data_IF_724414309538
#
_entry.id   IF_724414309538
#
_cell.length_a   1.000
_cell.length_b   1.000
_cell.length_c   1.000
_cell.angle_alpha   90.00
_cell.angle_beta   90.00
_cell.angle_gamma   90.00
#
_symmetry.space_group_name_H-M   'P 1'
#
loop_
_entity.id
_entity.type
_entity.pdbx_description
1 polymer ?
#
# COMPACT_ATOMS: atom_id res chain seq x y z
N UNK A 1 -13.80 -8.34 -9.37
CA UNK A 1 -12.72 -8.32 -8.31
C UNK A 1 -12.04 -7.12 -8.63
N UNK A 2 -11.97 -6.35 -7.94
CA UNK A 2 -10.89 -5.04 -8.07
C UNK A 2 -9.98 -5.30 -7.46
N UNK A 3 -8.10 -4.25 -7.95
CA UNK A 3 -7.06 -4.59 -8.07
C UNK A 3 -6.92 -3.69 -7.62
N UNK A 4 -6.31 -3.14 -6.25
CA UNK A 4 -6.14 -1.64 -5.75
C UNK A 4 -4.61 -1.89 -5.44
N UNK A 5 -4.30 -1.04 -6.13
CA UNK A 5 -2.92 -0.30 -6.23
C UNK A 5 -2.30 1.25 -5.72
N UNK A 6 -1.93 1.26 -4.45
CA UNK A 6 -1.71 2.81 -3.90
C UNK A 6 -0.45 2.85 -4.40
N UNK A 7 -0.39 4.20 -4.75
CA UNK A 7 1.04 4.60 -5.28
C UNK A 7 1.07 5.99 -4.27
N UNK A 8 2.57 5.51 -4.00
CA UNK A 8 3.02 6.96 -2.59
C UNK A 8 3.53 8.37 -3.90
N UNK A 9 3.54 9.38 -3.47
CA UNK A 9 3.46 10.75 -4.09
C UNK A 9 4.47 11.48 -3.36
N UNK A 10 5.56 11.97 -4.05
CA UNK A 10 6.41 12.98 -3.64
C UNK A 10 6.10 14.11 -4.51
N UNK A 11 6.43 15.34 -3.73
CA UNK A 11 6.36 16.31 -4.12
C UNK A 11 4.81 17.05 -4.25
N UNK A 12 4.11 16.68 -3.61
CA UNK A 12 2.63 17.31 -3.20
C UNK A 12 2.09 17.21 -1.54
N UNK A 13 1.49 17.85 -1.28
CA UNK A 13 0.76 18.09 -0.13
C UNK A 13 -0.89 18.13 0.13
N UNK A 14 -1.63 16.71 -0.34
CA UNK A 14 -2.99 16.88 -0.39
C UNK A 14 -3.96 17.10 0.88
N UNK A 15 -3.50 17.66 1.83
CA UNK A 15 -4.08 18.50 2.98
C UNK A 15 -4.15 19.83 2.46
N UNK A 16 -3.13 20.43 1.35
CA UNK A 16 -3.24 21.41 1.05
C UNK A 16 -4.66 21.81 -0.16
N UNK A 17 -5.89 22.75 0.13
CA UNK A 17 -6.28 22.75 -0.41
C UNK A 17 -6.49 23.29 -2.37
N UNK A 18 -5.23 23.84 -2.54
CA UNK A 18 -4.61 24.44 -3.24
C UNK A 18 -3.66 23.47 -4.34
N UNK A 19 -3.30 22.61 -4.14
CA UNK A 19 -2.57 21.25 -4.33
C UNK A 19 -3.61 20.43 -4.70
N UNK A 20 -5.22 19.86 -3.58
CA UNK A 20 -6.21 19.07 -4.02
C UNK A 20 -7.00 19.84 -5.39
N UNK A 21 -6.88 21.10 -5.29
CA UNK A 21 -7.77 21.26 -6.74
C UNK A 21 -7.00 21.18 -7.87
N UNK A 22 -5.93 21.57 -8.38
CA UNK A 22 -5.24 21.43 -9.17
C UNK A 22 -5.01 19.63 -10.01
N UNK A 23 -5.05 18.82 -8.66
CA UNK A 23 -5.26 16.86 -9.33
C UNK A 23 -6.91 16.99 -9.41
N UNK A 24 -7.55 17.62 -9.21
CA UNK A 24 -8.54 17.61 -9.59
C UNK A 24 -9.04 17.98 -10.87
N UNK A 25 -8.70 19.39 -11.48
CA UNK A 25 -8.90 19.49 -12.31
C UNK A 25 -7.84 18.56 -13.62
N UNK A 26 -6.55 18.03 -13.61
CA UNK A 26 -6.23 17.81 -14.86
C UNK A 26 -5.98 16.15 -14.10
N UNK A 27 -6.79 15.23 -13.24
CA UNK A 27 -6.20 14.06 -13.10
C UNK A 27 -7.43 13.68 -12.27
N UNK A 28 -9.33 14.25 -12.48
CA UNK A 28 -10.19 13.90 -12.02
C UNK A 28 -10.47 12.50 -11.96
N UNK A 29 -10.10 11.32 -12.96
CA UNK A 29 -9.97 10.36 -12.62
C UNK A 29 -9.78 9.24 -12.12
N UNK A 30 -8.59 9.41 -11.59
CA UNK A 30 -7.58 9.35 -10.39
C UNK A 30 -8.51 9.24 -8.84
N UNK A 31 -8.27 8.39 -8.18
CA UNK A 31 -8.73 8.39 -6.28
C UNK A 31 -7.38 8.78 -5.88
N UNK A 32 -7.54 9.89 -5.28
CA UNK A 32 -6.66 10.92 -4.06
C UNK A 32 -7.10 10.90 -2.81
N UNK A 33 -5.98 10.27 -1.99
CA UNK A 33 -6.07 10.07 -0.36
C UNK A 33 -4.69 10.64 0.26
N UNK A 34 -4.83 10.82 1.24
CA UNK A 34 -3.91 11.63 2.12
C UNK A 34 -4.06 10.90 3.48
N UNK A 35 -2.82 10.22 3.86
CA UNK A 35 -3.17 9.01 5.39
C UNK A 35 -1.90 9.67 5.95
N UNK A 36 -2.30 11.36 6.83
CA UNK A 36 -1.49 11.59 7.76
C UNK A 36 -0.57 12.29 6.90
N UNK A 37 1.21 11.66 6.97
CA UNK A 37 2.25 12.51 5.96
C UNK A 37 2.00 11.42 5.00
N UNK A 38 1.26 11.05 4.35
CA UNK A 38 1.58 10.05 3.01
C UNK A 38 0.45 10.46 2.46
N UNK A 39 0.54 11.42 0.98
CA UNK A 39 -0.35 11.56 -0.04
C UNK A 39 -0.04 10.21 -1.39
N UNK A 40 -1.55 9.93 -1.21
CA UNK A 40 -1.26 8.50 -2.31
C UNK A 40 -2.19 8.91 -3.82
N UNK A 41 -1.84 8.63 -4.83
CA UNK A 41 -2.94 8.53 -6.20
C UNK A 41 -3.11 6.83 -6.13
N UNK A 42 -4.28 6.24 -5.97
CA UNK A 42 -4.88 4.98 -5.82
C UNK A 42 -5.48 4.49 -7.37
N UNK A 43 -4.78 3.87 -7.75
CA UNK A 43 -5.21 2.63 -8.81
C UNK A 43 -6.25 1.99 -8.72
N UNK A 44 -7.97 1.57 -9.15
CA UNK A 44 -9.12 0.57 -8.74
C UNK A 44 -9.03 0.04 -10.31
N UNK A 45 -8.83 -1.13 -10.09
CA UNK A 45 -8.93 -2.03 -11.94
C UNK A 45 -9.66 -2.75 -11.62
N UNK A 46 -10.79 -2.97 -12.37
CA UNK A 46 -11.71 -4.10 -12.70
C UNK A 46 -11.27 -5.08 -13.60
N UNK A 47 -9.91 -4.61 -14.23
CA UNK A 47 -9.00 -6.06 -14.71
C UNK A 47 -8.44 -6.87 -14.18
N UNK A 48 -7.66 -7.80 -14.83
CA UNK A 48 -6.31 -8.76 -14.42
C UNK A 48 -5.00 -7.72 -14.06
N UNK A 49 -4.32 -8.25 -13.03
CA UNK A 49 -3.23 -7.39 -12.40
C UNK A 49 -2.22 -7.02 -13.41
N UNK A 50 -1.94 -7.59 -14.60
CA UNK A 50 -1.27 -6.96 -15.80
C UNK A 50 -1.58 -6.03 -16.32
N UNK A 51 -3.19 -5.84 -16.78
CA UNK A 51 -4.00 -4.98 -17.03
C UNK A 51 -4.15 -3.64 -15.91
N UNK A 52 -3.84 -4.10 -14.31
CA UNK A 52 -3.49 -2.75 -13.44
C UNK A 52 -2.23 -2.28 -13.20
N UNK A 53 -1.66 -3.16 -13.42
CA UNK A 53 -0.52 -2.89 -13.89
C UNK A 53 0.50 -1.69 -14.61
N UNK A 54 -0.21 -1.49 -15.79
CA UNK A 54 -0.43 -1.15 -16.90
C UNK A 54 -0.90 0.17 -16.64
N UNK A 55 -2.02 0.22 -15.87
CA UNK A 55 -3.07 1.57 -15.43
C UNK A 55 -1.92 2.31 -14.70
N UNK A 56 -1.43 1.55 -13.62
CA UNK A 56 -0.87 2.26 -12.54
C UNK A 56 0.47 2.93 -13.37
N UNK A 57 1.25 2.25 -14.24
CA UNK A 57 2.30 3.16 -15.15
C UNK A 57 2.04 4.40 -15.94
N UNK A 58 0.72 4.10 -16.52
CA UNK A 58 0.02 5.13 -17.19
C UNK A 58 0.04 6.15 -15.91
N UNK A 59 -0.88 6.52 -14.86
CA UNK A 59 -1.18 7.35 -13.88
C UNK A 59 0.48 7.79 -13.40
N UNK A 60 1.30 6.67 -13.54
CA UNK A 60 2.91 7.47 -12.86
C UNK A 60 3.37 8.13 -13.80
N UNK A 61 3.14 8.19 -15.49
CA UNK A 61 3.66 8.78 -16.37
C UNK A 61 3.22 10.56 -15.82
N UNK A 62 1.22 9.90 -16.56
CA UNK A 62 0.85 11.66 -16.26
C UNK A 62 0.71 12.15 -15.11
N UNK A 63 0.99 11.87 -14.22
CA UNK A 63 1.61 12.79 -13.05
C UNK A 63 2.57 13.76 -13.10
N UNK A 64 3.61 12.67 -13.49
CA UNK A 64 4.91 13.23 -14.31
C UNK A 64 5.07 14.41 -15.26
N UNK A 65 4.26 14.12 -15.78
CA UNK A 65 3.65 14.73 -17.03
C UNK A 65 2.97 16.50 -17.13
N UNK A 66 1.79 16.39 -16.14
CA UNK A 66 0.69 17.03 -16.00
C UNK A 66 1.42 18.13 -14.35
N UNK A 67 1.94 17.30 -13.85
CA UNK A 67 2.44 18.02 -12.66
C UNK A 67 3.99 17.88 -12.20
N UNK A 68 4.26 19.12 -12.53
CA UNK A 68 5.99 19.52 -12.48
C UNK A 68 6.22 19.39 -10.88
N UNK A 69 7.32 18.63 -10.87
CA UNK A 69 8.22 18.67 -9.31
C UNK A 69 7.21 17.38 -8.19
N UNK A 70 5.60 16.82 -8.84
CA UNK A 70 5.12 15.95 -8.41
C UNK A 70 5.54 14.35 -8.96
N UNK A 71 5.70 13.58 -8.37
CA UNK A 71 6.51 12.08 -8.90
C UNK A 71 5.26 10.52 -7.93
N UNK A 72 5.16 10.05 -8.74
CA UNK A 72 4.89 8.40 -7.82
C UNK A 72 6.87 8.46 -7.56
N UNK A 73 6.62 8.03 -6.41
CA UNK A 73 8.17 8.03 -5.27
C UNK A 73 7.75 6.03 -5.71
N UNK A 74 6.87 5.52 -5.02
CA UNK A 74 6.90 3.86 -5.19
C UNK A 74 5.33 3.31 -5.21
N UNK A 75 4.88 1.55 -4.92
CA UNK A 75 4.09 1.65 -4.85
C UNK A 75 4.14 1.44 -2.83
N UNK A 76 2.79 1.81 -2.72
CA UNK A 76 2.72 2.29 -1.07
C UNK A 76 2.28 0.78 -0.53
N UNK A 77 3.13 0.77 0.44
CA UNK A 77 3.09 -0.78 0.99
C UNK A 77 2.30 -0.82 2.52
N UNK A 78 1.12 -1.30 2.66
CA UNK A 78 0.65 0.16 3.60
C UNK A 78 0.89 -1.30 5.01
N UNK A 79 1.59 -0.70 5.81
CA UNK A 79 2.16 -0.90 6.92
C UNK A 79 0.90 -1.17 8.40
N UNK A 80 0.76 -1.71 9.00
CA UNK A 80 -0.22 -2.29 10.04
C UNK A 80 -0.09 -2.71 11.33
N UNK A 81 -0.44 -2.27 12.30
CA UNK A 81 -0.16 -3.06 13.63
C UNK A 81 -0.73 -3.93 14.50
N UNK A 82 -0.70 -4.84 14.95
CA UNK A 82 -1.97 -5.93 15.39
C UNK A 82 -2.83 -5.75 15.99
N UNK A 83 -2.77 -3.91 16.83
CA UNK A 83 -4.01 -3.82 16.72
C UNK A 83 -5.02 -3.34 15.76
N UNK A 84 -4.72 -2.68 14.92
CA UNK A 84 -5.39 -2.73 13.51
C UNK A 84 -5.87 -3.85 12.69
N UNK A 85 -4.80 -4.95 12.79
CA UNK A 85 -5.29 -6.21 12.25
C UNK A 85 -6.44 -7.05 13.24
N UNK A 86 -6.19 -6.89 14.54
CA UNK A 86 -7.42 -6.94 15.40
C UNK A 86 -8.86 -6.31 15.08
N UNK A 87 -8.71 -4.94 14.58
CA UNK A 87 -9.89 -4.23 14.39
C UNK A 87 -10.20 -5.04 13.03
N UNK A 88 -9.64 -4.76 12.36
CA UNK A 88 -9.85 -5.07 10.56
C UNK A 88 -10.54 -6.60 10.93
N UNK A 89 -10.12 -7.62 11.26
CA UNK A 89 -10.40 -8.94 11.78
C UNK A 89 -11.61 -9.14 12.10
N UNK A 90 -11.82 -7.99 13.23
CA UNK A 90 -13.31 -7.89 14.41
C UNK A 90 -12.92 -9.10 15.70
N UNK A 91 -11.33 -9.67 15.89
CA UNK A 91 -10.95 -10.48 16.71
C UNK A 91 -10.41 -9.55 18.14
N UNK A 92 -9.85 -10.07 19.37
CA UNK A 92 -8.86 -9.57 20.48
C UNK A 92 -7.49 -9.44 19.82
N UNK A 93 -7.29 -8.40 20.37
CA UNK A 93 -5.36 -8.26 20.22
C UNK A 93 -4.57 -9.10 20.25
N UNK A 94 -4.77 -10.32 21.41
CA UNK A 94 -4.33 -11.79 22.19
C UNK A 94 -4.36 -12.35 21.12
N UNK A 95 -5.29 -12.43 20.07
CA UNK A 95 -5.85 -13.79 19.50
C UNK A 95 -4.50 -13.61 18.10
N UNK A 96 -4.30 -12.17 17.48
CA UNK A 96 -3.27 -11.60 16.55
C UNK A 96 -2.04 -11.76 17.04
N UNK A 97 -1.48 -11.78 18.17
CA UNK A 97 -0.29 -11.97 19.06
C UNK A 97 -0.09 -13.68 19.30
N UNK A 98 -1.02 -14.48 19.27
CA UNK A 98 -0.83 -15.66 19.43
C UNK A 98 -0.60 -16.29 18.26
N UNK A 99 -1.19 -15.78 16.97
CA UNK A 99 -0.64 -15.99 15.36
C UNK A 99 0.67 -15.41 15.06
N UNK A 100 1.09 -14.26 15.42
CA UNK A 100 2.17 -13.70 15.08
C UNK A 100 3.46 -14.40 15.77
N UNK A 101 3.41 -15.07 17.20
CA UNK A 101 4.80 -15.99 18.27
C UNK A 101 4.56 -17.37 17.44
N UNK A 102 3.81 -18.02 16.38
CA UNK A 102 3.36 -19.35 15.81
C UNK A 102 2.61 -20.12 16.93
N UNK A 103 2.11 -19.53 18.14
CA UNK A 103 0.98 -20.40 18.80
C UNK A 103 -0.33 -21.03 18.68
N UNK A 104 -0.46 -20.05 17.47
CA UNK A 104 -1.97 -20.65 17.12
C UNK A 104 -1.76 -20.62 15.83
N UNK A 105 -2.54 -21.78 14.77
CA UNK A 105 -2.59 -21.54 13.55
C UNK A 105 -1.40 -21.67 12.56
N UNK A 106 -0.28 -21.68 13.27
CA UNK A 106 0.91 -21.86 12.31
C UNK A 106 1.20 -23.39 11.88
N UNK A 107 0.10 -24.19 11.94
CA UNK A 107 0.14 -25.51 10.94
C UNK A 107 0.22 -25.59 9.94
N UNK A 108 -0.70 -24.43 9.59
CA UNK A 108 -1.20 -24.29 7.90
C UNK A 108 -0.35 -23.64 7.11
N UNK A 109 0.39 -22.25 7.56
CA UNK A 109 0.86 -21.58 7.39
C UNK A 109 1.60 -20.94 8.25
N UNK A 110 2.96 -19.77 8.28
CA UNK A 110 3.00 -18.86 9.49
C UNK A 110 2.75 -17.57 9.24
N UNK A 111 2.76 -17.18 10.27
CA UNK A 111 1.78 -15.71 10.32
C UNK A 111 3.07 -14.98 9.45
N UNK A 112 3.03 -13.68 8.44
CA UNK A 112 3.97 -13.37 7.93
C UNK A 112 5.07 -12.52 8.93
N UNK A 113 6.03 -12.24 8.88
CA UNK A 113 7.37 -11.40 9.47
C UNK A 113 6.82 -10.22 9.92
N UNK A 114 7.14 -9.46 10.58
CA UNK A 114 6.98 -7.89 10.42
C UNK A 114 8.06 -7.48 9.48
N UNK A 115 7.64 -6.28 9.10
CA UNK A 115 8.42 -5.12 8.18
C UNK A 115 9.48 -3.96 9.00
N UNK A 116 8.35 -3.54 9.71
CA UNK A 116 9.44 -2.81 10.30
C UNK A 116 9.28 -3.31 11.83
N UNK A 117 10.12 -2.74 12.95
CA UNK A 117 9.83 -2.72 14.63
C UNK A 117 9.97 -1.64 15.22
N UNK A 118 9.39 -0.59 15.27
CA UNK A 118 9.13 0.59 15.83
C UNK A 118 9.03 0.76 17.46
N UNK A 119 9.88 1.69 17.96
CA UNK A 119 10.04 1.90 19.62
C UNK A 119 11.29 2.43 19.89
N UNK A 120 11.07 3.18 21.17
CA UNK A 120 12.41 3.52 21.76
C UNK A 120 13.44 2.33 21.91
N UNK A 121 14.58 2.36 21.98
CA UNK A 121 15.94 1.51 22.78
C UNK A 121 15.55 2.30 24.59
N UNK A 122 16.51 0.66 25.10
CA UNK A 122 15.94 1.15 26.71
C UNK A 122 14.72 0.82 27.47
N UNK A 123 14.12 -0.13 27.16
CA UNK A 123 12.99 -0.74 27.89
C UNK A 123 11.77 -0.26 27.50
N UNK A 124 11.48 0.57 26.47
CA UNK A 124 9.98 1.30 25.76
C UNK A 124 9.28 0.34 25.15
N UNK A 125 8.39 0.10 24.97
CA UNK A 125 7.17 -0.50 24.07
C UNK A 125 7.92 -0.77 22.65
N UNK A 126 8.07 -1.76 22.28
CA UNK A 126 7.98 -2.12 21.01
C UNK A 126 6.66 -1.98 20.45
N UNK A 127 6.39 -1.43 18.89
CA UNK A 127 5.35 -2.09 18.13
C UNK A 127 5.91 -2.61 16.46
N UNK A 128 5.48 -3.96 16.41
CA UNK A 128 5.85 -4.58 14.97
C UNK A 128 4.36 -4.03 13.93
N UNK A 129 5.26 -3.59 13.10
CA UNK A 129 4.26 -3.42 11.85
C UNK A 129 4.59 -4.32 10.54
N UNK A 130 3.36 -4.84 10.00
CA UNK A 130 3.01 -5.87 9.15
C UNK A 130 2.86 -5.50 8.11
N UNK A 131 2.97 -5.48 6.68
CA UNK A 131 2.67 -5.59 5.05
C UNK A 131 0.71 -5.87 5.14
N UNK A 132 0.20 -5.60 5.27
CA UNK A 132 -1.52 -5.41 5.08
C UNK A 132 -1.54 -6.60 4.20
N UNK A 133 -1.13 -6.98 2.90
CA UNK A 133 -1.58 -7.37 1.66
C UNK A 133 -0.96 -8.58 2.08
N UNK A 134 -0.15 -8.94 2.82
CA UNK A 134 0.75 -10.26 3.20
C UNK A 134 0.03 -10.74 4.81
N UNK A 135 -0.53 -9.81 5.59
CA UNK A 135 -1.37 -10.32 6.33
C UNK A 135 -2.64 -10.73 6.11
N UNK A 136 -3.59 -10.00 4.89
CA UNK A 136 -4.50 -10.60 3.98
C UNK A 136 -4.45 -11.65 3.59
N UNK A 137 -3.67 -12.15 2.63
CA UNK A 137 -3.21 -13.21 2.08
C UNK A 137 -3.22 -14.66 3.26
N UNK A 138 -3.02 -14.11 4.53
CA UNK A 138 -2.55 -15.23 5.49
C UNK A 138 -3.63 -15.33 5.78
N UNK A 139 -4.34 -14.33 6.08
CA UNK A 139 -5.84 -14.57 6.95
C UNK A 139 -7.27 -15.32 6.16
N UNK A 140 -6.71 -15.01 4.60
CA UNK A 140 -7.68 -15.47 3.59
C UNK A 140 -7.92 -17.03 3.70
N UNK A 141 -6.29 -17.33 3.35
CA UNK A 141 -5.97 -18.79 3.70
C UNK A 141 -6.08 -19.72 4.36
N UNK A 142 -5.49 -19.07 6.42
CA UNK A 142 -5.61 -19.38 7.14
C UNK A 142 -7.06 -19.11 7.85
N UNK A 143 -7.88 -18.27 7.70
CA UNK A 143 -8.79 -18.27 8.41
C UNK A 143 -10.95 -18.28 7.71
N UNK A 144 -10.29 -18.68 6.79
CA UNK A 144 -11.07 -18.72 5.47
C UNK A 144 -12.26 -17.37 5.98
N UNK A 145 -11.50 -16.02 5.94
CA UNK A 145 -12.30 -14.49 5.71
C UNK A 145 -11.64 -13.63 5.41
N UNK A 146 -12.55 -12.80 4.97
CA UNK A 146 -11.80 -11.95 4.14
C UNK A 146 -12.34 -10.43 4.36
N UNK A 147 -12.07 -9.62 5.01
CA UNK A 147 -11.96 -8.14 5.48
C UNK A 147 -12.01 -7.67 4.35
N UNK A 148 -11.19 -7.73 3.31
CA UNK A 148 -10.90 -6.49 2.18
C UNK A 148 -11.91 -7.02 1.05
N UNK A 149 -13.23 -7.42 1.46
CA UNK A 149 -14.34 -8.43 0.05
C UNK A 149 -14.06 -7.91 -0.92
N UNK A 150 -13.67 -8.36 -2.15
CA UNK A 150 -13.88 -8.28 -3.45
C UNK A 150 -12.16 -7.12 -4.09
N UNK A 151 -11.78 -7.12 -3.11
CA UNK A 151 -10.24 -6.17 -3.46
C UNK A 151 -8.95 -7.52 -3.33
N UNK A 152 -8.50 -6.76 -4.36
CA UNK A 152 -7.06 -7.79 -4.49
C UNK A 152 -5.84 -6.64 -4.36
N UNK A 153 -4.86 -7.23 -4.14
CA UNK A 153 -3.61 -6.44 -3.72
C UNK A 153 -2.44 -7.41 -4.98
N UNK A 154 -1.38 -6.69 -5.44
CA UNK A 154 -0.39 -7.53 -6.32
C UNK A 154 0.65 -8.47 -5.53
N UNK A 155 0.87 -9.47 -6.27
CA UNK A 155 1.76 -10.49 -5.36
C UNK A 155 3.12 -9.64 -5.24
N UNK A 156 4.20 -10.32 -4.58
CA UNK A 156 5.55 -9.79 -4.24
C UNK A 156 6.25 -9.66 -5.58
N UNK A 157 5.99 -10.13 -7.05
CA UNK A 157 6.41 -10.12 -8.36
C UNK A 157 6.18 -9.28 -8.86
N UNK A 158 5.19 -8.79 -8.86
CA UNK A 158 4.32 -7.94 -9.37
C UNK A 158 4.68 -7.04 -8.81
N UNK A 159 4.43 -6.35 -7.61
CA UNK A 159 4.81 -5.40 -6.54
C UNK A 159 6.12 -4.87 -6.59
N UNK A 160 7.07 -5.46 -6.83
CA UNK A 160 8.69 -5.57 -7.03
C UNK A 160 9.17 -5.10 -8.72
N UNK A 161 8.18 -5.64 -9.85
CA UNK A 161 8.13 -5.40 -11.24
C UNK A 161 7.96 -3.46 -11.19
N UNK A 162 6.56 -3.65 -10.67
CA UNK A 162 5.90 -2.38 -10.94
C UNK A 162 6.92 -0.93 -10.22
N UNK A 163 7.33 -1.67 -9.17
CA UNK A 163 8.72 -0.73 -8.34
C UNK A 163 9.81 -0.47 -9.33
N UNK A 164 10.28 -1.19 -9.80
CA UNK A 164 11.81 -0.94 -10.87
C UNK A 164 10.97 -0.11 -11.74
N UNK A 165 9.92 -0.54 -12.74
CA UNK A 165 9.36 0.73 -13.76
C UNK A 165 8.83 2.01 -13.35
N UNK A 166 8.59 2.44 -12.07
CA UNK A 166 7.90 3.40 -11.61
C UNK A 166 9.51 4.32 -11.37
N UNK A 167 10.24 3.77 -10.97
CA UNK A 167 11.98 4.20 -10.50
C UNK A 167 12.67 4.49 -12.20
N UNK A 168 12.37 4.10 -12.98
CA UNK A 168 12.80 4.57 -14.30
C UNK A 168 11.87 5.73 -14.86
N UNK A 169 10.52 5.41 -14.52
CA UNK A 169 9.91 6.78 -15.23
C UNK A 169 10.45 8.01 -14.26
N UNK A 170 10.62 7.93 -13.26
CA UNK A 170 11.28 8.91 -12.22
C UNK A 170 12.69 9.81 -12.76
N UNK A 171 13.40 8.72 -13.32
CA UNK A 171 14.65 9.00 -13.61
C UNK A 171 14.45 9.62 -14.92
N UNK A 172 13.49 9.18 -16.33
CA UNK A 172 13.35 9.76 -17.26
C UNK A 172 12.64 11.14 -17.08
N UNK A 173 11.62 11.46 -16.36
CA UNK A 173 11.62 12.54 -15.87
C UNK A 173 12.09 13.83 -15.50
N UNK A 174 13.36 13.19 -14.54
CA UNK A 174 14.00 13.96 -13.58
C UNK A 174 15.50 14.48 -14.29
N UNK A 175 15.77 13.84 -15.90
CA UNK A 175 16.51 13.83 -16.57
C UNK A 175 15.93 14.99 -17.60
N UNK A 176 14.83 15.64 -17.86
CA UNK A 176 14.15 16.23 -18.61
C UNK A 176 13.93 17.74 -18.17
N UNK A 177 14.19 17.63 -16.73
CA UNK A 177 13.63 18.55 -15.88
C UNK A 177 15.31 19.77 -15.56
#
# INVERSE_FOLDING_TARGET
MTVKIPLRLQGIDLRDADAYDRVDQDLADLFWMSNGAVNLAVVFSEQDAPAAVAEALDCARRIAKLMPGVFVAEVYDELVSMSDIAARVGVAHEAVRLWASGKRRASLRQFPMPRQVVGSGAGGKTMSLYAWREVLSWIREVLGVDPDEGIEYLRDSEFASLNAEIATIREEFSRKS
#
